data_IF_772368051429
#
_entry.id   IF_772368051429
#
_cell.length_a   1.000
_cell.length_b   1.000
_cell.length_c   1.000
_cell.angle_alpha   90.00
_cell.angle_beta   90.00
_cell.angle_gamma   90.00
#
_symmetry.space_group_name_H-M   'P 1'
#
loop_
_entity.id
_entity.type
_entity.pdbx_description
1 polymer ?
#
# COMPACT_ATOMS: atom_id res chain seq x y z
N UNK A 1 -9.00 -3.55 -8.87
CA UNK A 1 -7.61 -4.73 -8.42
C UNK A 1 -8.18 -5.02 -6.78
N UNK A 2 -8.16 -3.43 -6.31
CA UNK A 2 -8.48 -4.23 -4.88
C UNK A 2 -9.14 -5.04 -4.09
N UNK A 3 -10.13 -5.30 -4.78
CA UNK A 3 -11.15 -6.23 -4.12
C UNK A 3 -10.80 -7.75 -4.35
N UNK A 4 -9.50 -8.10 -5.64
CA UNK A 4 -8.90 -9.25 -5.81
C UNK A 4 -8.29 -9.82 -4.42
N UNK A 5 -7.37 -8.32 -4.30
CA UNK A 5 -6.43 -8.32 -3.14
C UNK A 5 -6.68 -9.20 -2.13
N UNK A 6 -7.87 -8.59 -1.62
CA UNK A 6 -8.52 -8.39 -0.22
C UNK A 6 -9.24 -10.05 -0.17
N UNK A 7 -9.97 -10.53 -1.62
CA UNK A 7 -10.56 -12.31 -1.37
C UNK A 7 -9.17 -12.87 -1.44
N UNK A 8 -8.17 -12.71 -2.43
CA UNK A 8 -7.17 -13.54 -1.89
C UNK A 8 -6.27 -13.70 -0.39
N UNK A 9 -6.09 -12.40 0.02
CA UNK A 9 -6.10 -12.15 1.51
C UNK A 9 -6.56 -13.35 2.67
N UNK A 10 -8.06 -12.83 2.29
CA UNK A 10 -8.88 -13.78 3.22
C UNK A 10 -8.56 -15.36 3.18
N UNK A 11 -8.68 -15.80 1.74
CA UNK A 11 -8.37 -16.92 1.51
C UNK A 11 -6.99 -17.60 2.00
N UNK A 12 -5.88 -16.58 2.31
CA UNK A 12 -4.71 -17.03 2.45
C UNK A 12 -4.55 -17.26 4.02
N UNK A 13 -5.48 -16.61 4.78
CA UNK A 13 -5.97 -15.98 6.26
C UNK A 13 -4.87 -15.14 6.80
N UNK A 14 -4.65 -13.86 5.94
CA UNK A 14 -4.87 -12.50 5.97
C UNK A 14 -6.42 -12.02 6.26
N UNK A 15 -6.07 -11.15 7.26
CA UNK A 15 -7.19 -10.23 7.13
C UNK A 15 -6.51 -8.70 7.35
N UNK A 16 -7.38 -7.58 6.30
CA UNK A 16 -7.23 -6.50 6.42
C UNK A 16 -8.05 -5.73 6.51
N UNK A 17 -7.22 -4.21 7.42
CA UNK A 17 -8.65 -3.31 7.17
C UNK A 17 -7.87 -2.21 6.56
N UNK A 18 -8.30 -1.18 6.52
CA UNK A 18 -7.67 0.31 5.30
C UNK A 18 -6.56 0.89 6.15
N UNK A 19 -5.36 1.33 5.81
CA UNK A 19 -4.68 2.37 6.48
C UNK A 19 -5.05 3.43 5.63
N UNK A 20 -5.01 3.74 4.67
CA UNK A 20 -5.07 4.96 3.91
C UNK A 20 -5.75 5.00 2.57
N UNK A 21 -6.73 4.96 2.24
CA UNK A 21 -6.99 5.56 0.44
C UNK A 21 -6.80 6.29 -0.07
N UNK A 22 -8.09 7.37 0.09
CA UNK A 22 -7.38 9.02 -0.32
C UNK A 22 -7.24 9.58 0.69
N UNK A 23 -6.14 10.34 0.37
CA UNK A 23 -5.33 11.32 0.76
C UNK A 23 -5.55 12.89 -0.13
N UNK A 24 -5.88 13.76 0.96
CA UNK A 24 -6.41 14.96 0.27
C UNK A 24 -4.55 15.64 -0.47
N UNK A 25 -4.96 16.52 -1.40
CA UNK A 25 -3.91 17.52 -1.55
C UNK A 25 -3.05 17.90 -0.33
N UNK A 26 -4.07 18.77 0.58
CA UNK A 26 -3.32 19.48 1.65
C UNK A 26 -2.30 18.49 2.55
N UNK A 27 -3.27 16.92 2.81
CA UNK A 27 -2.58 15.89 3.50
C UNK A 27 -1.09 15.55 3.30
N UNK A 28 -0.87 15.26 1.65
CA UNK A 28 0.00 15.07 0.62
C UNK A 28 1.14 16.34 0.94
N UNK A 29 0.93 17.25 1.08
CA UNK A 29 2.22 18.72 1.12
C UNK A 29 2.41 18.77 2.85
N UNK A 30 1.21 18.44 3.35
CA UNK A 30 1.86 18.57 4.61
C UNK A 30 2.74 16.89 5.39
N UNK A 31 2.46 15.87 4.64
CA UNK A 31 3.52 14.73 4.52
C UNK A 31 4.64 14.95 3.96
N UNK A 32 4.43 15.73 2.71
CA UNK A 32 5.91 16.10 1.89
C UNK A 32 7.02 17.11 3.12
N UNK A 33 6.07 18.38 3.22
CA UNK A 33 6.67 19.39 4.02
C UNK A 33 7.42 18.54 5.67
N UNK A 34 6.73 17.85 6.14
CA UNK A 34 7.11 16.71 7.48
C UNK A 34 8.21 15.66 6.89
N UNK A 35 8.45 15.51 5.68
CA UNK A 35 9.57 14.39 4.71
C UNK A 35 8.96 12.98 5.52
N UNK A 36 7.65 12.76 5.14
CA UNK A 36 7.51 11.55 5.35
C UNK A 36 6.22 10.92 4.31
N UNK A 37 6.29 11.73 3.10
CA UNK A 37 5.67 11.54 2.07
C UNK A 37 5.91 12.26 1.01
N UNK A 38 5.26 12.14 -0.27
CA UNK A 38 5.85 13.44 -0.97
C UNK A 38 4.20 14.03 -1.83
N UNK A 39 4.49 15.54 -2.64
CA UNK A 39 3.34 15.76 -2.92
C UNK A 39 2.25 15.12 -4.07
N UNK A 40 3.05 14.34 -4.96
CA UNK A 40 2.38 14.13 -6.25
C UNK A 40 2.47 12.58 -5.64
N UNK A 41 1.88 11.97 -4.70
CA UNK A 41 1.20 11.07 -3.84
C UNK A 41 0.19 10.26 -4.99
N UNK A 42 -0.48 8.76 -5.24
CA UNK A 42 -0.92 8.12 -6.13
C UNK A 42 -2.29 8.11 -5.22
N UNK A 43 -2.44 8.74 -3.87
CA UNK A 43 -3.38 8.61 -3.03
C UNK A 43 -4.47 9.11 -3.72
N UNK A 44 -3.67 10.64 -3.59
CA UNK A 44 -3.96 12.13 -4.18
C UNK A 44 -5.08 11.88 -5.42
N UNK A 45 -4.68 10.82 -6.26
CA UNK A 45 -5.66 10.22 -7.27
C UNK A 45 -6.09 9.04 -7.23
N UNK A 46 -6.36 8.55 -6.67
CA UNK A 46 -7.09 7.49 -5.69
C UNK A 46 -6.47 5.78 -6.76
N UNK A 47 -5.25 6.09 -6.60
CA UNK A 47 -4.36 5.14 -7.11
C UNK A 47 -3.06 4.20 -6.62
N UNK A 48 -3.58 4.53 -5.61
CA UNK A 48 -3.11 3.46 -4.34
C UNK A 48 -4.25 3.30 -2.65
N UNK A 49 -3.73 2.30 -2.41
CA UNK A 49 -4.07 2.06 -1.14
C UNK A 49 -3.19 1.13 0.05
N UNK A 50 -3.17 1.76 1.25
CA UNK A 50 -2.47 1.90 2.53
C UNK A 50 -3.44 0.79 2.89
N UNK A 51 -2.67 -0.83 3.74
CA UNK A 51 -3.22 -1.50 4.11
C UNK A 51 -2.80 -2.29 5.44
N UNK A 52 -3.74 -2.20 6.58
CA UNK A 52 -3.33 -2.59 8.39
C UNK A 52 -3.46 -4.13 7.78
N UNK A 53 -2.15 -5.01 8.04
CA UNK A 53 -2.38 -6.36 7.89
C UNK A 53 -2.70 -7.32 9.57
N UNK A 54 -3.17 -7.93 9.32
CA UNK A 54 -3.38 -8.71 10.65
C UNK A 54 -3.05 -10.38 9.77
N UNK A 55 -2.37 -11.15 10.91
CA UNK A 55 -1.98 -12.75 10.94
C UNK A 55 -2.17 -13.38 11.94
N UNK A 56 -3.54 -13.75 12.19
CA UNK A 56 -4.04 -14.93 13.22
C UNK A 56 -4.20 -13.97 14.49
N UNK A 57 -4.67 -12.88 13.97
CA UNK A 57 -5.36 -11.35 14.90
C UNK A 57 -4.35 -10.66 15.66
N UNK A 58 -2.73 -10.97 14.79
CA UNK A 58 -2.13 -9.81 15.29
C UNK A 58 -1.55 -8.70 14.30
N UNK A 59 -1.71 -7.38 14.75
CA UNK A 59 -1.39 -6.58 13.94
C UNK A 59 0.27 -6.46 13.39
N UNK A 60 0.74 -6.67 12.40
CA UNK A 60 1.96 -6.60 11.36
C UNK A 60 2.48 -5.26 10.89
N UNK A 61 3.71 -5.26 11.41
CA UNK A 61 4.22 -3.71 10.90
C UNK A 61 5.78 -3.98 9.84
N UNK A 62 5.76 -4.93 9.60
CA UNK A 62 7.24 -5.30 9.03
C UNK A 62 6.67 -5.34 7.46
N UNK A 63 7.97 -4.65 6.64
CA UNK A 63 7.69 -5.28 4.89
C UNK A 63 7.64 -6.46 4.90
N UNK A 64 8.33 -7.18 5.14
CA UNK A 64 8.44 -9.09 4.85
C UNK A 64 7.04 -9.52 5.27
N UNK A 65 6.67 -9.19 6.34
CA UNK A 65 4.83 -10.02 6.55
C UNK A 65 3.97 -9.57 5.20
N UNK A 66 4.40 -9.01 4.67
CA UNK A 66 3.60 -8.05 3.32
C UNK A 66 3.89 -8.88 2.33
N UNK A 67 4.81 -9.44 2.03
CA UNK A 67 5.51 -10.17 0.59
C UNK A 67 4.70 -10.88 0.10
N UNK A 68 4.10 -12.06 0.44
CA UNK A 68 3.28 -12.94 0.03
C UNK A 68 1.98 -11.72 -0.94
N UNK A 69 1.02 -11.18 -0.01
CA UNK A 69 -0.11 -9.84 -0.58
C UNK A 69 0.38 -8.77 -1.81
N UNK A 70 2.23 -8.62 -1.90
CA UNK A 70 3.18 -7.55 -2.51
C UNK A 70 3.00 -8.42 -3.78
N UNK A 71 3.58 -9.24 -3.67
CA UNK A 71 4.12 -10.48 -4.73
C UNK A 71 2.64 -10.56 -5.79
N UNK A 72 1.95 -10.89 -5.00
CA UNK A 72 0.17 -11.28 -5.65
C UNK A 72 -0.03 -9.96 -6.28
N UNK A 73 -0.20 -8.77 -5.54
CA UNK A 73 -0.34 -7.75 -5.98
C UNK A 73 0.28 -6.86 -7.62
N UNK A 74 1.66 -7.61 -7.00
CA UNK A 74 2.52 -8.07 -8.91
C UNK A 74 2.67 -8.26 -9.97
N UNK A 75 1.64 -9.53 -9.41
CA UNK A 75 1.30 -10.36 -10.47
C UNK A 75 -0.35 -10.05 -11.10
N UNK A 76 -0.53 -9.13 -10.46
CA UNK A 76 -1.77 -8.93 -11.00
C UNK A 76 -1.68 -6.84 -11.65
N UNK A 77 -0.87 -6.96 -11.90
CA UNK A 77 0.00 -5.61 -12.47
C UNK A 77 0.37 -4.43 -11.80
N UNK A 78 -0.21 -4.47 -10.33
CA UNK A 78 -0.32 -3.85 -9.59
C UNK A 78 1.87 -3.11 -9.16
N UNK A 79 2.13 -1.82 -8.67
CA UNK A 79 3.35 -1.63 -7.53
C UNK A 79 3.14 -1.97 -6.23
N UNK A 80 3.97 -2.60 -5.78
CA UNK A 80 3.95 -2.92 -4.30
C UNK A 80 5.52 -2.11 -4.07
N UNK A 81 4.98 -0.93 -2.48
CA UNK A 81 5.69 -0.29 -2.09
C UNK A 81 7.16 -0.95 -1.07
N UNK A 82 6.31 -2.86 -0.99
CA UNK A 82 7.91 -3.30 -0.02
C UNK A 82 8.97 -3.25 -1.03
N UNK A 83 9.12 -2.94 -2.61
CA UNK A 83 9.86 -2.88 -3.36
C UNK A 83 10.57 -1.48 -3.56
N UNK A 84 9.96 -0.37 -2.47
CA UNK A 84 10.74 1.21 -2.87
C UNK A 84 12.02 0.89 -1.95
N UNK A 85 13.74 1.30 -2.85
CA UNK A 85 14.81 1.32 -2.17
C UNK A 85 15.06 2.22 -1.11
N UNK A 86 14.18 3.34 -1.13
CA UNK A 86 14.71 4.21 -0.23
C UNK A 86 14.52 4.58 0.83
N UNK A 87 12.50 3.98 0.71
CA UNK A 87 11.75 3.49 2.35
C UNK A 87 10.42 2.94 1.92
N UNK A 88 10.90 1.57 1.68
CA UNK A 88 10.05 0.41 1.68
C UNK A 88 8.52 0.64 2.56
N UNK A 89 7.72 0.27 2.05
CA UNK A 89 6.44 0.57 2.58
C UNK A 89 5.59 -0.47 2.19
N UNK A 90 5.46 -2.06 2.99
CA UNK A 90 5.07 -3.23 3.04
C UNK A 90 3.23 -2.95 2.96
N UNK A 91 2.62 -2.21 3.54
CA UNK A 91 1.19 -1.74 3.52
C UNK A 91 1.01 -1.50 2.02
N UNK A 92 1.63 -0.83 1.64
CA UNK A 92 1.48 0.41 -0.05
C UNK A 92 1.21 -0.63 -0.98
N UNK A 93 0.13 -0.07 -2.03
CA UNK A 93 -0.28 -0.82 -3.14
C UNK A 93 -1.05 -0.09 -3.65
N UNK A 94 -0.39 0.24 -5.18
CA UNK A 94 -0.53 1.16 -5.90
C UNK A 94 -0.77 0.80 -7.76
N UNK A 95 -0.96 1.49 -8.20
CA UNK A 95 -1.01 1.19 -9.78
C UNK A 95 -0.01 2.32 -10.75
N UNK A 96 0.85 2.07 -10.75
CA UNK A 96 2.07 2.89 -11.74
C UNK A 96 1.50 4.07 -12.59
N UNK A 97 1.95 5.57 -11.95
CA UNK A 97 0.95 6.58 -13.02
C UNK A 97 1.99 7.81 -13.56
N UNK A 98 2.54 7.93 -14.32
CA UNK A 98 3.41 8.89 -15.08
C UNK A 98 4.83 8.73 -14.00
N UNK A 99 5.29 7.32 -13.87
CA UNK A 99 6.24 7.25 -13.20
C UNK A 99 6.22 7.45 -11.79
N UNK A 100 5.25 7.28 -11.18
CA UNK A 100 4.72 7.63 -9.66
C UNK A 100 4.57 6.17 -9.51
N UNK A 101 4.82 5.62 -8.61
CA UNK A 101 5.07 4.35 -7.84
C UNK A 101 4.13 4.19 -6.52
#
# INVERSE_FOLDING_TARGET
>A
MVAILIHWAEEHGYRLTFGEAYRTPEQAALNAKKGSGITNSLHTQRLAVDFNLYVNGQYKTDTADYLPLGEYWESLGGTWGGRFKSRPAGNHFSLEHNGMR
#
